data_IF_050669661942
#
_entry.id   IF_050669661942
#
_cell.length_a   1.000
_cell.length_b   1.000
_cell.length_c   1.000
_cell.angle_alpha   90.00
_cell.angle_beta   90.00
_cell.angle_gamma   90.00
#
_symmetry.space_group_name_H-M   'P 1'
#
loop_
_entity.id
_entity.type
_entity.pdbx_description
1 polymer ?
#
# COMPACT_ATOMS: atom_id res chain seq x y z
N UNK A 1 11.15 3.88 8.26
CA UNK A 1 9.60 3.53 8.03
C UNK A 1 8.63 4.55 8.65
N UNK A 2 7.63 3.68 7.93
CA UNK A 2 6.26 4.71 8.61
C UNK A 2 5.16 3.67 8.20
N UNK A 3 4.07 3.79 9.04
CA UNK A 3 3.19 2.91 9.33
C UNK A 3 1.90 3.52 8.72
N UNK A 4 0.89 3.02 8.23
CA UNK A 4 -0.50 3.07 7.74
C UNK A 4 -1.44 2.42 8.18
N UNK A 5 -2.42 3.01 8.70
CA UNK A 5 -3.50 1.91 9.29
C UNK A 5 -4.41 1.83 8.35
N UNK A 6 -4.26 -0.04 7.87
CA UNK A 6 -5.59 -0.55 6.95
C UNK A 6 -6.99 -0.26 7.45
N UNK A 7 -8.06 -0.52 6.26
CA UNK A 7 -9.44 -0.48 6.55
C UNK A 7 -9.88 -1.30 7.94
N UNK A 8 -9.19 -2.15 8.32
CA UNK A 8 -9.04 -2.98 9.31
C UNK A 8 -8.45 -2.75 10.87
N UNK A 9 -8.19 -1.52 10.44
CA UNK A 9 -7.36 -1.10 11.66
C UNK A 9 -6.20 -1.05 12.20
N UNK A 10 -5.52 -2.62 11.12
CA UNK A 10 -4.10 -3.02 11.09
C UNK A 10 -2.66 -2.42 10.36
N UNK A 11 -2.10 -1.95 11.64
CA UNK A 11 -0.54 -1.12 11.17
C UNK A 11 0.14 -1.74 10.15
N UNK A 12 0.43 -1.07 8.82
CA UNK A 12 0.79 -1.65 7.94
C UNK A 12 1.91 -1.37 7.46
N UNK A 13 3.20 -2.05 7.77
CA UNK A 13 4.44 -1.02 7.78
C UNK A 13 5.12 -1.16 6.34
N UNK A 14 5.49 0.27 5.44
CA UNK A 14 6.41 0.55 4.72
C UNK A 14 7.73 0.68 5.34
N UNK A 15 8.69 -0.26 4.95
CA UNK A 15 9.95 0.07 5.08
C UNK A 15 10.70 0.76 3.69
N UNK A 16 11.82 1.74 4.20
CA UNK A 16 12.43 2.16 3.32
C UNK A 16 13.01 0.98 2.42
N UNK A 17 13.65 -0.10 2.71
CA UNK A 17 14.10 -1.26 1.60
C UNK A 17 12.84 -1.55 1.13
N UNK A 18 11.51 -1.86 1.45
CA UNK A 18 10.82 -2.34 0.53
C UNK A 18 10.61 -1.15 -0.39
N UNK A 19 10.19 0.35 0.10
CA UNK A 19 9.97 1.32 -0.89
C UNK A 19 11.06 1.73 -1.82
N UNK A 20 12.17 1.10 -1.68
CA UNK A 20 13.17 1.31 -2.69
C UNK A 20 13.12 0.12 -3.68
N UNK A 21 12.56 -0.91 -3.48
CA UNK A 21 12.27 -2.05 -4.00
C UNK A 21 10.98 -2.09 -5.00
N UNK A 22 10.29 -0.68 -4.60
CA UNK A 22 9.04 -0.22 -5.13
C UNK A 22 9.64 0.47 -6.34
N UNK A 23 10.35 1.55 -6.28
CA UNK A 23 10.51 2.43 -7.02
C UNK A 23 11.52 2.11 -7.88
N UNK A 24 12.29 1.16 -8.01
CA UNK A 24 12.92 0.15 -8.71
C UNK A 24 12.93 -0.44 -9.69
N UNK A 25 11.54 -0.93 -9.27
CA UNK A 25 10.26 -1.43 -10.42
C UNK A 25 9.88 -0.72 -10.91
N UNK A 26 8.89 0.17 -10.34
CA UNK A 26 7.93 1.75 -10.86
C UNK A 26 8.45 2.50 -10.98
N UNK A 27 9.29 3.59 -11.76
CA UNK A 27 10.11 4.60 -11.42
C UNK A 27 9.17 5.36 -11.44
N UNK A 28 7.73 5.46 -11.76
CA UNK A 28 6.42 6.89 -11.55
C UNK A 28 6.53 6.73 -10.98
N UNK A 29 6.43 5.68 -9.55
CA UNK A 29 5.67 6.35 -8.33
C UNK A 29 7.07 6.66 -7.43
N UNK A 30 8.00 7.18 -7.68
CA UNK A 30 9.15 7.72 -6.86
C UNK A 30 8.64 8.69 -5.92
N UNK A 31 7.71 9.82 -6.79
CA UNK A 31 7.40 11.19 -6.10
C UNK A 31 6.11 10.63 -5.37
N UNK A 32 5.47 9.40 -5.11
CA UNK A 32 4.20 9.00 -4.41
C UNK A 32 3.72 8.29 -3.31
N UNK A 33 5.84 8.56 -2.38
CA UNK A 33 5.56 8.18 -1.19
C UNK A 33 4.38 8.30 -0.66
N UNK A 34 4.27 9.21 0.33
CA UNK A 34 2.30 9.69 0.94
C UNK A 34 1.39 9.09 0.09
N UNK A 35 1.35 8.93 -1.29
CA UNK A 35 0.19 8.25 -1.79
C UNK A 35 -0.19 7.23 -1.47
N UNK A 36 0.87 6.30 -1.69
CA UNK A 36 1.05 4.69 -1.36
C UNK A 36 0.83 4.68 0.24
N UNK A 37 0.59 5.24 1.12
CA UNK A 37 1.03 5.30 2.89
C UNK A 37 -0.82 5.49 2.45
N UNK A 38 -1.90 6.54 1.99
CA UNK A 38 -2.90 7.59 1.92
C UNK A 38 -3.97 6.15 1.47
N UNK A 39 -3.20 5.60 0.27
CA UNK A 39 -3.76 4.40 -0.86
C UNK A 39 -4.34 3.33 0.63
N UNK A 40 -3.36 3.04 1.76
CA UNK A 40 -3.78 2.08 2.89
C UNK A 40 -4.54 2.40 3.55
N UNK A 41 -4.58 3.62 4.01
CA UNK A 41 -5.50 4.31 5.24
C UNK A 41 -7.17 4.64 4.57
N UNK A 42 -6.82 4.85 3.36
CA UNK A 42 -7.89 5.48 2.65
C UNK A 42 -8.51 5.10 1.78
N UNK A 43 -8.62 3.79 0.99
CA UNK A 43 -8.77 3.12 -0.28
C UNK A 43 -9.66 3.69 -0.53
N UNK A 44 -10.43 4.10 -2.04
CA UNK A 44 -11.46 3.70 -2.25
C UNK A 44 -12.43 2.43 -2.30
N UNK A 45 -11.43 1.01 -2.61
CA UNK A 45 -12.04 0.06 -2.34
C UNK A 45 -10.88 -1.01 -2.28
N UNK A 46 -10.96 -1.81 -1.90
CA UNK A 46 -9.77 -2.99 -1.21
C UNK A 46 -10.55 -4.46 -1.74
N UNK A 47 -9.78 -4.97 -2.52
CA UNK A 47 -9.42 -6.60 -3.54
C UNK A 47 -8.77 -7.35 -2.24
N UNK A 48 -9.53 -8.70 -2.75
CA UNK A 48 -8.53 -9.65 -2.40
C UNK A 48 -7.52 -10.31 -3.46
N UNK A 49 -6.26 -10.54 -3.23
CA UNK A 49 -5.12 -10.45 -3.86
C UNK A 49 -4.98 -12.01 -3.16
N UNK A 50 -3.50 -12.58 -4.08
CA UNK A 50 -3.38 -13.87 -4.03
C UNK A 50 -2.70 -14.54 -2.96
N UNK A 51 -2.76 -15.46 -1.87
CA UNK A 51 -2.47 -15.82 -1.19
C UNK A 51 -2.46 -15.03 0.40
N UNK A 52 -4.03 -14.26 0.53
CA UNK A 52 -4.42 -13.86 1.52
C UNK A 52 -3.83 -12.09 1.60
N UNK A 53 -3.21 -11.58 0.33
CA UNK A 53 -2.75 -10.20 0.24
C UNK A 53 -4.11 -9.32 -0.12
N UNK A 54 -3.53 -8.41 0.39
CA UNK A 54 -5.15 -7.05 0.01
C UNK A 54 -4.56 -6.44 -1.01
N UNK A 55 -5.74 -5.64 -1.74
CA UNK A 55 -5.03 -4.50 -2.51
C UNK A 55 -6.02 -3.51 -2.43
N UNK A 56 -4.97 -2.16 -2.36
CA UNK A 56 -5.98 -0.79 -1.70
C UNK A 56 -5.67 -0.34 -3.13
N UNK A 57 -7.13 0.10 -3.67
CA UNK A 57 -7.13 0.78 -5.09
C UNK A 57 -7.64 1.90 -4.12
N UNK A 58 -6.80 3.08 -5.36
CA UNK A 58 -7.61 4.74 -4.91
C UNK A 58 -7.08 5.54 -6.01
N UNK A 59 -7.95 6.25 -6.37
CA UNK A 59 -7.94 7.59 -7.48
C UNK A 59 -6.58 8.10 -7.37
N UNK A 60 -5.81 8.67 -7.75
CA UNK A 60 -4.93 9.90 -7.44
C UNK A 60 -4.82 11.70 -7.81
N UNK A 61 -5.49 10.94 -9.08
CA UNK A 61 -5.53 11.80 -10.93
C UNK A 61 -6.16 11.51 -11.16
N UNK A 62 -7.35 12.37 -12.19
CA UNK A 62 -8.14 11.85 -13.21
C UNK A 62 -7.47 10.55 -14.13
N UNK A 63 -8.54 9.51 -14.46
CA UNK A 63 -7.77 8.46 -15.08
C UNK A 63 -7.05 7.57 -14.51
N UNK A 64 -6.52 8.09 -13.53
CA UNK A 64 -4.97 7.33 -12.74
C UNK A 64 -5.45 6.56 -11.51
N UNK A 65 -5.25 5.64 -11.07
CA UNK A 65 -5.32 5.07 -10.13
C UNK A 65 -3.91 4.18 -8.82
N UNK A 66 -3.77 4.29 -8.24
CA UNK A 66 -2.77 3.50 -7.60
C UNK A 66 -3.24 2.39 -6.76
N UNK A 67 -2.86 1.61 -7.03
CA UNK A 67 -2.87 -0.18 -6.25
C UNK A 67 -1.80 -0.31 -4.94
N UNK A 68 -1.76 -0.86 -3.98
CA UNK A 68 -1.33 -1.06 -3.28
C UNK A 68 -1.35 -2.49 -2.07
N UNK A 69 -0.59 -3.44 -2.75
CA UNK A 69 -0.64 -5.09 -2.58
C UNK A 69 0.11 -4.71 -0.90
N UNK A 70 -0.69 -5.25 0.13
CA UNK A 70 0.17 -5.91 1.49
C UNK A 70 -1.03 -6.44 2.15
N UNK A 71 -0.39 -7.21 3.69
CA UNK A 71 -0.54 -8.01 4.18
C UNK A 71 -0.94 -7.93 5.47
N UNK A 72 -2.21 -8.24 6.02
CA UNK A 72 -2.48 -7.82 7.44
C UNK A 72 -2.00 -9.67 8.26
N UNK A 73 -0.96 -9.67 8.92
CA UNK A 73 -0.44 -10.71 9.15
C UNK A 73 -1.40 -11.08 10.93
N UNK A 74 -1.52 -10.34 11.48
CA UNK A 74 -2.33 -10.23 12.51
C UNK A 74 -3.32 -8.71 12.69
N UNK A 75 -3.34 -9.00 13.99
CA UNK A 75 -4.14 -7.30 14.81
C UNK A 75 -3.79 -6.19 14.58
N UNK A 76 -2.23 -6.69 14.81
CA UNK A 76 -1.54 -5.62 15.35
C UNK A 76 0.22 -4.93 14.03
N UNK A 77 0.15 -6.30 13.17
CA UNK A 77 1.37 -6.26 11.96
C UNK A 77 0.88 -6.71 11.07
N UNK A 78 1.38 -5.98 10.39
CA UNK A 78 1.04 -5.82 8.54
C UNK A 78 1.93 -5.12 7.54
N UNK A 79 2.13 -5.51 6.71
CA UNK A 79 3.58 -4.79 5.67
C UNK A 79 2.81 -4.60 4.17
N UNK A 80 3.32 -3.77 3.64
CA UNK A 80 3.53 -3.48 2.01
C UNK A 80 4.49 -4.43 1.14
N UNK A 81 3.61 -5.76 0.54
CA UNK A 81 4.19 -5.98 -0.39
C UNK A 81 4.87 -5.68 -2.09
N UNK A 82 3.69 -4.72 -2.25
CA UNK A 82 4.07 -3.50 -3.67
C UNK A 82 3.03 -2.85 -3.75
N UNK A 83 3.33 -2.03 -4.47
CA UNK A 83 2.62 -1.13 -5.26
C UNK A 83 3.06 -0.35 -6.81
#
# INVERSE_FOLDING_TARGET
MDIANSMNGVPIRLTEERWFHIVESHNDLAGHYDDVLNTIEHPDFVLKGYKGALIAIKGIAKRRYLAVVYKELKRNDGFVLSA
#
